data_IF_007819975774
#
_entry.id   IF_007819975774
#
_cell.length_a   1.000
_cell.length_b   1.000
_cell.length_c   1.000
_cell.angle_alpha   90.00
_cell.angle_beta   90.00
_cell.angle_gamma   90.00
#
_symmetry.space_group_name_H-M   'P 1'
#
loop_
_entity.id
_entity.type
_entity.pdbx_description
1 polymer ?
#
# COMPACT_ATOMS: atom_id res chain seq x y z
N UNK A 1 -41.08 -30.41 23.68
CA UNK A 1 -40.04 -29.56 24.12
C UNK A 1 -38.98 -30.10 23.84
N UNK A 2 -38.19 -30.12 23.34
CA UNK A 2 -37.45 -28.81 23.38
C UNK A 2 -37.19 -28.14 22.04
N UNK A 3 -36.37 -26.64 21.99
CA UNK A 3 -36.48 -25.87 21.11
C UNK A 3 -35.24 -25.30 20.95
N UNK A 4 -34.53 -25.11 19.71
CA UNK A 4 -33.76 -23.89 19.38
C UNK A 4 -32.46 -24.46 19.68
N UNK A 5 -31.05 -23.40 18.45
CA UNK A 5 -29.60 -23.37 18.62
C UNK A 5 -28.94 -24.07 17.98
N UNK A 6 -28.37 -23.79 16.67
CA UNK A 6 -27.54 -23.65 16.28
C UNK A 6 -27.13 -23.04 14.69
N UNK A 7 -27.21 -21.67 14.41
CA UNK A 7 -27.08 -21.61 13.27
C UNK A 7 -25.62 -20.69 12.88
N UNK A 8 -24.61 -21.29 12.87
CA UNK A 8 -23.42 -20.63 12.52
C UNK A 8 -23.52 -20.19 11.29
N UNK A 9 -22.82 -18.60 10.43
CA UNK A 9 -22.75 -18.49 9.52
C UNK A 9 -21.09 -18.88 9.35
N UNK A 10 -19.93 -19.74 8.45
CA UNK A 10 -19.24 -19.78 8.07
C UNK A 10 -18.95 -17.93 7.33
N UNK A 11 -18.71 -17.25 7.67
CA UNK A 11 -18.28 -15.84 7.29
C UNK A 11 -16.83 -16.30 7.73
N UNK A 12 -16.24 -16.94 5.93
CA UNK A 12 -15.16 -16.69 5.34
C UNK A 12 -14.97 -15.19 4.96
N UNK A 13 -14.62 -14.15 4.88
CA UNK A 13 -14.17 -13.25 4.03
C UNK A 13 -13.03 -13.75 4.02
N UNK A 14 -12.79 -14.47 2.68
CA UNK A 14 -11.65 -14.81 2.05
C UNK A 14 -11.41 -13.57 1.37
N UNK A 15 -10.76 -12.16 2.31
CA UNK A 15 -10.25 -11.00 1.41
C UNK A 15 -8.71 -11.87 0.82
N UNK A 16 -9.13 -12.11 -0.62
CA UNK A 16 -7.76 -12.39 -1.17
C UNK A 16 -6.73 -11.52 -1.67
N UNK A 17 -6.13 -10.98 -0.32
CA UNK A 17 -4.62 -9.86 -0.68
C UNK A 17 -4.00 -10.82 -0.85
N UNK A 18 -2.96 -10.67 -1.61
CA UNK A 18 -1.90 -11.52 -2.35
C UNK A 18 -0.48 -11.16 -0.89
N UNK A 19 -1.03 -11.39 0.22
CA UNK A 19 0.10 -11.09 1.15
C UNK A 19 1.24 -11.41 1.11
N UNK A 20 2.13 -10.75 -0.05
CA UNK A 20 3.64 -11.01 0.23
C UNK A 20 4.47 -11.46 1.10
N UNK A 21 5.70 -12.24 1.28
CA UNK A 21 6.06 -12.19 2.18
C UNK A 21 6.97 -10.82 2.80
N UNK A 22 6.69 -10.63 3.92
CA UNK A 22 7.36 -9.61 4.12
C UNK A 22 8.73 -9.27 3.77
N UNK A 23 9.34 -10.13 3.59
CA UNK A 23 11.04 -9.84 3.11
C UNK A 23 10.85 -9.50 1.25
N UNK A 24 10.10 -10.03 0.65
CA UNK A 24 9.66 -9.65 -0.74
C UNK A 24 9.03 -7.91 -0.57
N UNK A 25 8.69 -7.85 0.08
CA UNK A 25 8.04 -6.25 -0.02
C UNK A 25 9.58 -5.25 0.30
N UNK A 26 9.96 -5.56 1.30
CA UNK A 26 11.45 -4.80 1.73
C UNK A 26 12.01 -4.48 0.46
N UNK A 27 12.94 -5.90 -0.30
CA UNK A 27 13.50 -5.91 -1.72
C UNK A 27 12.88 -5.15 -2.65
N UNK A 28 11.60 -4.80 -2.70
CA UNK A 28 10.99 -5.06 -3.85
C UNK A 28 10.93 -3.25 -3.44
N UNK A 29 10.43 -2.71 -2.41
CA UNK A 29 10.64 -1.61 -2.09
C UNK A 29 12.27 -0.80 -1.99
N UNK A 30 13.14 -1.46 -1.76
CA UNK A 30 14.53 -1.04 -1.61
C UNK A 30 14.72 -0.88 -3.88
N UNK A 31 14.47 -1.89 -4.45
CA UNK A 31 14.74 -2.23 -5.69
C UNK A 31 13.94 -1.24 -6.64
N UNK A 32 13.15 -0.54 -5.84
CA UNK A 32 12.27 -0.19 -7.35
C UNK A 32 12.24 1.42 -7.62
N UNK A 33 12.20 1.81 -8.98
CA UNK A 33 12.62 2.71 -9.48
C UNK A 33 11.52 3.71 -9.60
N UNK A 34 11.27 4.19 -8.35
CA UNK A 34 9.83 5.17 -8.03
C UNK A 34 10.64 7.09 -8.39
N UNK A 35 11.38 6.91 -8.60
CA UNK A 35 11.79 8.38 -9.51
C UNK A 35 11.37 8.25 -10.98
N UNK A 36 11.23 7.16 -11.28
CA UNK A 36 10.53 7.49 -12.73
C UNK A 36 9.27 6.74 -12.87
N UNK A 37 8.87 6.72 -11.94
CA UNK A 37 7.18 6.11 -11.91
C UNK A 37 6.31 7.65 -11.57
N UNK A 38 5.67 7.81 -12.86
CA UNK A 38 4.79 8.84 -13.17
C UNK A 38 3.53 8.44 -11.91
N UNK A 39 3.12 7.35 -12.13
CA UNK A 39 2.24 6.86 -11.33
C UNK A 39 1.94 7.43 -9.60
N UNK A 40 3.36 6.56 -9.19
CA UNK A 40 3.90 7.14 -7.86
C UNK A 40 3.69 8.21 -7.43
N UNK A 41 4.52 9.20 -8.43
CA UNK A 41 4.95 10.79 -8.58
C UNK A 41 3.73 11.72 -8.35
N UNK A 42 2.39 10.93 -8.64
CA UNK A 42 1.38 11.89 -9.06
C UNK A 42 0.47 11.35 -8.02
N UNK A 43 0.36 10.31 -7.35
CA UNK A 43 -0.07 9.87 -5.52
C UNK A 43 0.37 10.68 -4.74
N UNK A 44 1.94 10.70 -4.57
CA UNK A 44 2.86 11.47 -3.95
C UNK A 44 2.47 13.06 -3.91
N UNK A 45 2.36 13.31 -4.64
CA UNK A 45 1.90 15.45 -4.41
C UNK A 45 0.30 15.22 -4.13
N UNK A 46 -0.04 14.12 -4.17
CA UNK A 46 -2.03 14.29 -3.52
C UNK A 46 -1.16 14.21 -2.23
N UNK A 47 -0.57 13.32 -1.67
CA UNK A 47 0.30 13.46 0.07
C UNK A 47 0.54 14.26 0.43
N UNK A 48 1.40 15.16 -0.22
CA UNK A 48 2.14 15.73 0.04
C UNK A 48 1.53 17.19 0.37
N UNK A 49 0.37 17.23 -0.69
CA UNK A 49 -0.54 18.95 -0.53
C UNK A 49 -0.29 19.44 -1.51
N UNK A 50 -0.06 18.72 -2.71
CA UNK A 50 0.71 19.65 -4.08
C UNK A 50 0.02 19.34 -5.49
N UNK A 51 -1.07 18.74 -5.44
CA UNK A 51 -1.74 17.75 -6.37
C UNK A 51 -1.46 18.26 -7.81
N UNK A 52 -1.22 19.71 -8.32
CA UNK A 52 -1.08 20.08 -9.24
C UNK A 52 0.33 19.61 -9.82
N UNK A 53 0.87 19.63 -9.47
CA UNK A 53 2.47 19.26 -9.81
C UNK A 53 2.91 17.28 -9.24
N UNK A 54 3.30 17.03 -9.89
CA UNK A 54 3.96 15.80 -9.46
C UNK A 54 5.27 16.02 -8.50
N UNK A 55 5.04 14.69 -7.60
CA UNK A 55 6.22 14.92 -6.69
C UNK A 55 7.46 15.02 -7.78
N UNK A 56 8.80 15.63 -6.79
CA UNK A 56 9.78 15.68 -7.92
C UNK A 56 10.40 14.71 -7.17
N UNK A 57 11.93 14.32 -8.32
CA UNK A 57 12.71 13.19 -7.75
C UNK A 57 13.80 13.83 -6.17
N UNK A 58 13.54 15.02 -5.68
CA UNK A 58 14.18 15.35 -4.67
C UNK A 58 13.08 14.51 -3.61
N UNK A 59 11.59 14.84 -3.83
CA UNK A 59 10.55 14.32 -2.89
C UNK A 59 10.09 12.79 -3.04
N UNK A 60 10.44 12.19 -3.96
CA UNK A 60 10.27 10.62 -4.03
C UNK A 60 11.43 9.93 -2.97
N UNK A 61 12.48 10.79 -3.21
CA UNK A 61 13.72 9.97 -2.44
C UNK A 61 13.54 10.63 -1.06
N UNK A 62 12.85 10.95 -0.77
CA UNK A 62 12.92 11.10 0.84
C UNK A 62 12.84 9.90 1.76
N UNK A 63 13.41 9.91 2.81
CA UNK A 63 13.92 8.88 4.10
C UNK A 63 13.13 9.04 4.90
N UNK A 64 11.65 9.87 5.07
CA UNK A 64 10.98 10.36 5.93
C UNK A 64 10.16 8.93 5.99
N UNK A 65 9.25 9.15 7.72
CA UNK A 65 8.32 7.96 7.33
C UNK A 65 7.26 8.13 6.49
N UNK A 66 6.62 9.77 6.46
CA UNK A 66 5.65 9.86 4.83
C UNK A 66 5.98 9.12 3.73
N UNK A 67 7.16 9.26 3.76
CA UNK A 67 7.52 8.62 1.96
C UNK A 67 7.44 7.34 1.92
N UNK A 68 8.50 6.90 3.24
CA UNK A 68 8.61 5.75 3.27
C UNK A 68 6.90 4.89 3.64
N UNK A 69 6.25 4.92 4.20
CA UNK A 69 5.01 4.57 4.08
C UNK A 69 4.42 4.78 3.07
N UNK A 70 3.78 5.93 2.43
CA UNK A 70 3.95 5.85 0.53
C UNK A 70 3.97 4.83 -0.49
N UNK A 71 5.35 4.45 -0.05
CA UNK A 71 6.40 2.97 -0.84
C UNK A 71 5.99 1.80 -0.30
N UNK A 72 5.71 1.49 0.50
CA UNK A 72 5.07 0.55 1.40
C UNK A 72 3.67 -0.02 0.82
N UNK A 73 2.79 1.29 0.90
CA UNK A 73 1.71 1.62 0.68
C UNK A 73 1.16 1.27 -0.68
N UNK A 74 2.05 1.70 -1.26
CA UNK A 74 1.92 1.09 -3.18
C UNK A 74 2.29 -0.47 -3.58
N UNK A 75 2.85 -1.10 -2.84
CA UNK A 75 2.67 -2.29 -3.13
C UNK A 75 2.23 -3.51 -2.24
N UNK A 76 1.32 -2.57 -1.25
CA UNK A 76 0.54 -3.59 -0.13
C UNK A 76 -0.65 -3.73 -1.08
N UNK A 77 -0.84 -3.21 -2.67
CA UNK A 77 -2.05 -3.48 -3.53
C UNK A 77 -2.56 -4.70 -4.14
#
# INVERSE_FOLDING_TARGET
MDNATEHAPDGKLQASGSQLPENDLFERVKSYPFDADPEFAKGLSIILGHPETPASNAETNREDDLVLQAKCFYFSK
#
